data_IF_053304808997
#
_entry.id   IF_053304808997
#
_cell.length_a   1.000
_cell.length_b   1.000
_cell.length_c   1.000
_cell.angle_alpha   90.00
_cell.angle_beta   90.00
_cell.angle_gamma   90.00
#
_symmetry.space_group_name_H-M   'P 1'
#
loop_
_entity.id
_entity.type
_entity.pdbx_description
1 polymer ?
#
# COMPACT_ATOMS: atom_id res chain seq x y z
N UNK A 1 -32.85 10.84 2.08
CA UNK A 1 -32.04 9.77 2.21
C UNK A 1 -30.68 11.16 2.13
N UNK A 2 -30.66 12.31 1.83
CA UNK A 2 -29.26 13.07 2.27
C UNK A 2 -28.75 13.44 3.23
N UNK A 3 -29.65 13.39 4.26
CA UNK A 3 -29.13 13.40 5.62
C UNK A 3 -28.64 12.41 6.60
N UNK A 4 -28.10 11.06 6.09
CA UNK A 4 -27.88 10.25 6.93
C UNK A 4 -26.28 9.81 6.41
N UNK A 5 -25.94 10.10 4.72
CA UNK A 5 -24.41 10.22 4.72
C UNK A 5 -23.60 11.74 5.31
N UNK A 6 -24.09 12.92 5.77
CA UNK A 6 -23.77 13.53 6.17
C UNK A 6 -23.10 13.83 7.75
N UNK A 7 -23.86 12.35 8.57
CA UNK A 7 -23.57 11.82 10.16
C UNK A 7 -22.37 11.20 10.01
N UNK A 8 -22.35 10.66 9.21
CA UNK A 8 -21.01 9.35 8.55
C UNK A 8 -19.54 10.23 8.31
N UNK A 9 -19.54 11.20 7.14
CA UNK A 9 -18.33 11.83 7.34
C UNK A 9 -17.98 12.44 8.59
N UNK A 10 -18.55 13.37 9.26
CA UNK A 10 -18.74 14.45 10.13
C UNK A 10 -18.06 13.23 11.59
N UNK A 11 -17.96 12.07 11.47
CA UNK A 11 -17.15 11.79 12.91
C UNK A 11 -16.15 11.43 12.88
N UNK A 12 -15.03 11.15 11.55
CA UNK A 12 -13.95 11.30 11.41
C UNK A 12 -13.32 12.39 12.28
N UNK A 13 -13.92 13.65 11.58
CA UNK A 13 -13.56 15.15 12.03
C UNK A 13 -13.46 15.50 13.36
N UNK A 14 -14.87 14.98 13.78
CA UNK A 14 -14.96 15.17 15.73
C UNK A 14 -14.65 14.45 16.51
N UNK A 15 -14.43 13.04 16.17
CA UNK A 15 -13.68 12.04 17.06
C UNK A 15 -12.42 12.86 17.49
N UNK A 16 -11.28 13.49 16.62
CA UNK A 16 -10.18 14.14 16.96
C UNK A 16 -10.22 15.32 17.68
N UNK A 17 -11.64 16.07 17.17
CA UNK A 17 -11.29 17.51 17.68
C UNK A 17 -11.72 17.39 19.23
N UNK A 18 -12.75 16.34 20.07
CA UNK A 18 -12.91 16.03 21.42
C UNK A 18 -11.61 15.90 21.90
N UNK A 19 -10.63 14.90 21.22
CA UNK A 19 -9.55 14.64 21.95
C UNK A 19 -8.61 15.89 22.97
N UNK A 20 -7.96 15.68 23.74
CA UNK A 20 -7.13 16.97 24.40
C UNK A 20 -6.37 17.10 23.23
N UNK A 21 -5.93 18.23 23.13
CA UNK A 21 -4.89 19.13 22.27
C UNK A 21 -3.24 18.48 22.69
N UNK A 22 -3.15 17.86 23.54
CA UNK A 22 -1.71 16.94 24.11
C UNK A 22 -1.87 15.54 22.94
N UNK A 23 -3.18 14.91 22.83
CA UNK A 23 -3.23 13.73 22.30
C UNK A 23 -3.26 14.07 20.50
N UNK A 24 -3.67 15.29 19.90
CA UNK A 24 -3.81 16.18 18.95
C UNK A 24 -2.40 15.91 18.37
N UNK A 25 -1.43 16.64 18.98
CA UNK A 25 -0.38 16.84 18.86
C UNK A 25 0.76 15.99 19.29
N UNK A 26 0.24 14.85 19.75
CA UNK A 26 1.01 13.09 19.62
C UNK A 26 0.73 12.37 18.46
N UNK A 27 -0.68 12.24 18.17
CA UNK A 27 -0.73 12.16 16.89
C UNK A 27 -0.82 12.82 15.64
N UNK A 28 -0.10 13.93 15.74
CA UNK A 28 0.79 14.62 14.27
C UNK A 28 1.79 14.32 14.21
N UNK A 29 2.77 14.64 15.21
CA UNK A 29 3.87 14.27 15.72
C UNK A 29 4.09 12.68 15.31
N UNK A 30 3.60 12.14 15.72
CA UNK A 30 3.59 10.40 15.16
C UNK A 30 3.15 10.05 13.84
N UNK A 31 2.83 10.86 13.10
CA UNK A 31 2.03 10.76 11.85
C UNK A 31 3.40 11.15 11.10
N UNK A 32 3.95 12.44 11.37
CA UNK A 32 4.82 13.34 10.95
C UNK A 32 6.12 12.52 10.96
N UNK A 33 6.34 11.02 12.30
CA UNK A 33 7.48 10.62 12.03
C UNK A 33 7.02 9.44 11.21
N UNK A 34 6.05 8.96 11.39
CA UNK A 34 5.74 7.73 10.24
C UNK A 34 5.83 7.87 8.79
N UNK A 35 4.85 9.28 8.84
CA UNK A 35 5.74 9.85 7.00
C UNK A 35 6.71 10.23 6.89
N UNK A 36 7.97 9.58 7.20
CA UNK A 36 9.35 10.03 6.60
C UNK A 36 9.63 9.04 5.52
N UNK A 37 9.47 9.47 4.22
CA UNK A 37 9.68 8.56 2.78
C UNK A 37 10.51 7.98 2.94
N UNK A 38 11.19 6.76 3.17
CA UNK A 38 11.89 5.85 3.31
C UNK A 38 12.97 5.95 2.33
N UNK A 39 12.89 7.05 1.62
CA UNK A 39 13.98 7.41 0.41
C UNK A 39 15.05 8.53 1.47
N UNK A 40 14.72 8.76 2.55
CA UNK A 40 15.33 10.28 2.81
C UNK A 40 16.67 9.53 4.03
N UNK A 41 17.01 7.85 4.35
CA UNK A 41 17.71 7.13 4.86
C UNK A 41 19.35 7.35 4.41
N UNK A 42 19.96 8.21 4.82
CA UNK A 42 21.34 8.29 4.57
C UNK A 42 22.47 7.02 4.62
N UNK A 43 21.74 6.23 5.65
CA UNK A 43 22.31 4.92 5.86
C UNK A 43 22.05 3.70 5.49
N UNK A 44 21.44 3.42 4.00
CA UNK A 44 21.40 2.48 3.63
C UNK A 44 22.14 2.54 2.20
N UNK A 45 23.77 3.03 2.32
CA UNK A 45 24.58 2.72 1.41
C UNK A 45 25.20 1.39 2.13
N UNK A 46 25.24 0.12 1.78
CA UNK A 46 25.84 -0.85 2.11
C UNK A 46 26.92 -0.97 1.58
N UNK A 47 27.97 -0.14 2.61
CA UNK A 47 29.64 -0.04 2.18
C UNK A 47 30.24 -1.84 2.41
N UNK A 48 30.22 -2.29 1.12
CA UNK A 48 30.85 -3.65 1.53
C UNK A 48 32.67 -3.11 1.19
N UNK A 49 33.32 -3.71 1.91
CA UNK A 49 34.92 -3.67 2.03
C UNK A 49 35.54 -3.92 0.36
N UNK A 50 35.89 -3.68 -0.23
CA UNK A 50 36.55 -4.27 -0.96
C UNK A 50 37.56 -5.57 -0.90
N UNK A 51 37.43 -6.83 -1.02
CA UNK A 51 38.36 -7.35 -1.22
C UNK A 51 39.31 -7.47 -2.33
N UNK A 52 40.10 -7.06 -2.66
CA UNK A 52 41.20 -7.61 -3.95
C UNK A 52 41.16 -8.77 -3.97
N UNK A 53 40.77 -9.63 -4.67
CA UNK A 53 41.39 -10.96 -5.39
C UNK A 53 42.15 -10.22 -6.64
N UNK A 54 43.05 -10.75 -6.42
CA UNK A 54 44.17 -10.46 -7.86
C UNK A 54 43.86 -11.89 -8.74
N UNK A 55 44.16 -11.16 -9.93
CA UNK A 55 43.01 -12.45 -11.02
C UNK A 55 44.63 -12.12 -12.23
N UNK A 56 45.01 -13.06 -12.28
CA UNK A 56 45.73 -13.29 -13.44
C UNK A 56 45.39 -13.30 -14.87
N UNK A 57 45.96 -12.94 -15.98
CA UNK A 57 45.34 -12.89 -17.51
C UNK A 57 45.95 -13.62 -18.13
N UNK A 58 44.76 -14.77 -18.21
CA UNK A 58 44.71 -15.72 -18.97
C UNK A 58 43.54 -15.75 -19.83
N UNK A 59 43.04 -15.76 -21.45
CA UNK A 59 42.58 -16.34 -22.19
C UNK A 59 40.96 -16.40 -21.76
N UNK A 60 40.10 -15.37 -22.32
CA UNK A 60 39.16 -15.86 -23.48
C UNK A 60 37.72 -16.52 -23.52
N UNK A 61 37.03 -16.31 -22.76
CA UNK A 61 35.17 -15.81 -23.16
C UNK A 61 34.91 -14.72 -22.51
N UNK A 62 34.19 -13.89 -23.16
CA UNK A 62 33.60 -13.01 -22.45
C UNK A 62 31.89 -13.66 -22.50
N UNK A 63 31.87 -14.25 -21.61
CA UNK A 63 30.69 -15.08 -20.85
C UNK A 63 30.32 -13.36 -19.97
N UNK A 64 29.26 -13.09 -20.13
CA UNK A 64 28.69 -12.25 -19.69
C UNK A 64 28.21 -12.71 -18.16
N UNK A 65 28.90 -12.68 -17.27
CA UNK A 65 28.55 -13.47 -16.08
C UNK A 65 27.74 -12.30 -15.36
N UNK A 66 26.01 -12.21 -15.51
CA UNK A 66 25.36 -11.80 -15.14
C UNK A 66 25.83 -11.36 -13.47
N UNK A 67 26.45 -10.02 -13.03
CA UNK A 67 26.76 -10.26 -11.66
C UNK A 67 25.35 -9.68 -10.86
N UNK A 68 25.09 -10.65 -9.67
CA UNK A 68 23.69 -10.69 -9.05
C UNK A 68 23.11 -9.29 -8.67
N UNK A 69 24.61 -8.18 -8.73
CA UNK A 69 24.07 -6.66 -8.80
C UNK A 69 23.17 -6.25 -9.52
N UNK A 70 23.22 -6.79 -11.18
CA UNK A 70 23.03 -6.01 -12.33
C UNK A 70 21.65 -6.70 -12.33
N UNK A 71 21.23 -7.91 -12.22
CA UNK A 71 19.82 -8.54 -11.80
C UNK A 71 19.16 -7.74 -10.85
N UNK A 72 19.36 -6.81 -9.26
CA UNK A 72 18.73 -6.30 -8.45
C UNK A 72 18.24 -4.86 -9.03
N UNK A 73 19.46 -4.42 -9.88
CA UNK A 73 19.35 -2.93 -10.12
C UNK A 73 18.58 -2.71 -11.41
N UNK A 74 18.58 -3.92 -12.43
CA UNK A 74 17.08 -4.00 -13.20
C UNK A 74 15.85 -4.43 -12.83
N UNK A 75 15.38 -5.07 -11.52
CA UNK A 75 14.70 -5.34 -11.42
C UNK A 75 14.00 -3.78 -10.52
N UNK A 76 14.83 -3.75 -9.78
CA UNK A 76 14.29 -2.01 -8.98
C UNK A 76 13.64 -1.03 -10.34
N UNK A 77 14.50 -0.83 -11.20
CA UNK A 77 14.19 0.12 -12.51
C UNK A 77 12.92 -0.40 -12.57
N UNK A 78 12.46 -1.35 -13.06
CA UNK A 78 11.30 -2.25 -13.34
C UNK A 78 10.15 -1.80 -12.29
N UNK A 79 10.42 -2.07 -10.96
CA UNK A 79 9.32 -2.00 -10.17
C UNK A 79 8.98 -0.47 -10.11
N UNK A 80 10.07 0.60 -9.67
CA UNK A 80 9.91 1.47 -10.17
C UNK A 80 9.29 2.21 -11.44
N UNK A 81 9.61 1.59 -12.12
CA UNK A 81 8.85 2.21 -13.32
C UNK A 81 7.58 1.68 -13.29
N UNK A 82 6.96 0.43 -12.83
CA UNK A 82 6.16 -0.11 -12.48
C UNK A 82 4.52 0.48 -11.74
N UNK A 83 5.29 0.97 -10.56
CA UNK A 83 4.52 1.85 -9.33
C UNK A 83 3.98 3.13 -10.12
N UNK A 84 5.37 4.07 -10.65
CA UNK A 84 5.22 5.25 -11.23
C UNK A 84 4.35 5.81 -12.02
N UNK A 85 4.10 4.84 -13.15
CA UNK A 85 2.74 4.46 -14.17
C UNK A 85 1.48 4.70 -13.91
N UNK A 86 1.28 4.25 -12.33
CA UNK A 86 0.06 4.13 -11.83
C UNK A 86 0.18 5.30 -11.09
N UNK A 87 0.59 5.84 -10.37
CA UNK A 87 0.35 6.89 -9.83
C UNK A 87 -0.70 7.84 -10.48
N UNK A 88 -1.85 8.53 -9.81
CA UNK A 88 -2.77 9.27 -10.04
C UNK A 88 -2.20 11.01 -10.94
N UNK A 89 -2.64 11.68 -11.00
CA UNK A 89 -1.90 13.01 -11.46
C UNK A 89 -2.23 13.77 -10.62
N UNK A 90 -2.47 13.47 -9.44
CA UNK A 90 -2.16 14.13 -7.80
C UNK A 90 -1.41 13.57 -7.34
N UNK A 91 -0.15 12.38 -7.23
CA UNK A 91 0.55 12.20 -7.01
C UNK A 91 0.43 10.85 -5.86
N UNK A 92 -0.90 10.00 -5.90
CA UNK A 92 -1.35 9.43 -4.75
C UNK A 92 -1.21 7.85 -5.83
N UNK A 93 -1.70 6.52 -5.48
CA UNK A 93 -1.46 5.50 -5.56
C UNK A 93 -2.85 4.75 -4.99
N UNK A 94 -4.11 4.21 -5.78
CA UNK A 94 -5.23 4.21 -4.95
C UNK A 94 -4.86 2.29 -5.48
N UNK A 95 -5.36 1.24 -4.27
CA UNK A 95 -5.30 -0.31 -4.45
C UNK A 95 -6.25 -0.84 -3.92
N UNK A 96 -7.07 -1.70 -4.50
CA UNK A 96 -7.84 -2.42 -3.93
C UNK A 96 -7.28 -2.81 -2.33
N UNK A 97 -7.60 -2.54 -1.16
CA UNK A 97 -7.96 -3.30 0.35
C UNK A 97 -8.08 -4.75 0.51
N UNK A 98 -7.88 -5.75 0.14
CA UNK A 98 -8.07 -6.74 0.31
C UNK A 98 -8.17 -6.90 1.75
N UNK A 99 -9.23 -7.61 2.59
CA UNK A 99 -9.86 -7.79 3.91
C UNK A 99 -10.45 -8.76 3.99
N UNK A 100 -10.89 -9.66 4.97
CA UNK A 100 -11.83 -10.39 5.88
C UNK A 100 -13.05 -10.30 4.50
N UNK A 101 -13.78 -11.21 4.70
CA UNK A 101 -15.39 -11.56 4.16
C UNK A 101 -16.16 -10.99 4.66
N UNK A 102 -15.83 -10.88 6.17
CA UNK A 102 -17.07 -10.42 7.32
C UNK A 102 -17.49 -9.21 6.48
N UNK A 103 -17.01 -7.89 6.36
CA UNK A 103 -17.54 -6.71 5.93
C UNK A 103 -18.43 -6.74 4.63
N UNK A 104 -18.22 -7.93 3.92
CA UNK A 104 -19.32 -7.70 2.71
C UNK A 104 -20.32 -8.67 3.31
N UNK A 105 -20.20 -9.52 3.91
CA UNK A 105 -21.52 -10.40 4.65
C UNK A 105 -22.31 -8.72 5.78
N UNK A 106 -22.10 -8.85 6.04
CA UNK A 106 -22.27 -7.43 6.96
C UNK A 106 -23.19 -6.87 6.75
N UNK A 107 -22.61 -5.98 5.27
CA UNK A 107 -23.10 -5.20 4.32
C UNK A 107 -24.24 -5.63 3.71
N UNK A 108 -24.72 -6.92 3.41
CA UNK A 108 -25.07 -8.13 2.60
C UNK A 108 -26.55 -8.08 3.34
N UNK A 109 -26.07 -8.59 4.70
CA UNK A 109 -27.31 -8.74 6.24
C UNK A 109 -27.89 -7.76 6.34
N UNK A 110 -26.96 -6.21 6.68
CA UNK A 110 -27.56 -5.07 6.86
C UNK A 110 -28.46 -4.42 5.54
N UNK A 111 -28.36 -4.57 4.14
CA UNK A 111 -29.28 -4.13 3.44
C UNK A 111 -30.24 -4.60 3.08
N UNK A 112 -30.47 -6.07 3.58
CA UNK A 112 -31.27 -6.92 3.38
C UNK A 112 -32.76 -6.22 4.56
N UNK A 113 -31.83 -6.26 5.93
CA UNK A 113 -32.01 -6.02 7.22
C UNK A 113 -33.60 -4.19 6.66
N UNK A 114 -32.56 -3.57 6.12
CA UNK A 114 -33.37 -2.22 5.95
C UNK A 114 -34.15 -2.34 4.35
N UNK A 115 -34.63 -3.23 3.91
CA UNK A 115 -35.03 -3.26 2.91
C UNK A 115 -34.53 -2.72 1.24
N UNK A 116 -33.32 -2.71 1.74
CA UNK A 116 -32.78 -1.78 0.74
C UNK A 116 -31.82 -3.06 -0.14
N UNK A 117 -32.84 -3.76 -0.58
CA UNK A 117 -32.39 -4.97 -1.67
C UNK A 117 -31.67 -4.59 -3.12
N UNK A 118 -30.69 -4.46 -3.72
CA UNK A 118 -30.22 -4.94 -4.53
C UNK A 118 -30.06 -6.23 -5.51
N UNK A 119 -30.31 -7.08 -6.63
CA UNK A 119 -30.28 -8.06 -6.93
C UNK A 119 -29.03 -7.91 -7.59
N UNK A 120 -28.28 -7.26 -8.21
CA UNK A 120 -27.10 -7.86 -8.71
C UNK A 120 -25.84 -6.97 -8.15
N UNK A 121 -26.23 -6.57 -6.75
CA UNK A 121 -24.99 -6.23 -5.90
C UNK A 121 -25.00 -7.51 -4.77
N UNK A 122 -26.28 -7.77 -4.86
CA UNK A 122 -26.27 -9.15 -3.76
C UNK A 122 -25.64 -10.35 -4.68
N UNK A 123 -25.94 -10.54 -5.65
CA UNK A 123 -25.64 -11.61 -6.83
C UNK A 123 -23.94 -11.18 -6.94
N UNK A 124 -23.33 -10.17 -7.07
CA UNK A 124 -22.11 -10.15 -6.61
C UNK A 124 -21.12 -10.67 -5.43
N UNK A 125 -21.81 -9.60 -4.58
CA UNK A 125 -21.25 -10.47 -2.88
C UNK A 125 -21.57 -11.65 -2.85
N UNK A 126 -22.66 -12.41 -3.14
CA UNK A 126 -22.90 -14.05 -2.48
C UNK A 126 -21.78 -14.51 -3.84
N UNK A 127 -21.09 -14.47 -4.46
CA UNK A 127 -20.27 -15.06 -5.58
C UNK A 127 -18.89 -14.21 -4.95
N UNK A 128 -18.57 -13.49 -4.64
CA UNK A 128 -17.39 -13.08 -3.78
C UNK A 128 -17.04 -13.87 -2.31
N UNK A 129 -18.42 -14.25 -1.93
CA UNK A 129 -18.32 -14.99 -0.31
C UNK A 129 -18.40 -16.50 -0.49
N UNK A 130 -18.69 -17.12 -1.51
CA UNK A 130 -18.30 -18.73 -2.12
C UNK A 130 -16.74 -19.08 -2.67
N UNK A 131 -16.40 -17.54 -3.40
CA UNK A 131 -15.17 -17.84 -3.70
C UNK A 131 -13.76 -17.87 -3.04
N UNK A 132 -14.32 -17.33 -1.45
CA UNK A 132 -13.42 -17.32 -0.13
C UNK A 132 -13.58 -18.34 0.53
N UNK A 133 -14.26 -19.46 0.49
CA UNK A 133 -14.60 -20.77 0.92
C UNK A 133 -13.46 -21.44 0.80
#
# INVERSE_FOLDING_TARGET
>A
MKRLLGLLTNWSEKILSVAPERVQQQARQKANRLLRLVGGNPGVFLSAPAVQRRHDPGQGSVQSVTHKGDAVDHAIKRSQQWLLQRQTEAGYWVYELEADTTLTAEYLMLRRFLGLVDAEKERKAVRYLLGAQ
#
